data_IF_173444807537
#
_entry.id   IF_173444807537
#
_cell.length_a   1.000
_cell.length_b   1.000
_cell.length_c   1.000
_cell.angle_alpha   90.00
_cell.angle_beta   90.00
_cell.angle_gamma   90.00
#
_symmetry.space_group_name_H-M   'P 1'
#
loop_
_entity.id
_entity.type
_entity.pdbx_description
1 polymer ?
#
# COMPACT_ATOMS: atom_id res chain seq x y z
N UNK A 1 24.30 -49.21 -1.47
CA UNK A 1 25.01 -49.78 -3.00
C UNK A 1 24.93 -48.49 -3.62
N UNK A 2 24.63 -47.51 -3.66
CA UNK A 2 25.55 -46.14 -5.05
C UNK A 2 26.78 -45.83 -3.75
N UNK A 3 26.72 -46.07 -2.72
CA UNK A 3 28.40 -45.42 -2.00
C UNK A 3 29.12 -46.10 -2.27
N UNK A 4 29.13 -47.53 -2.35
CA UNK A 4 30.11 -48.56 -2.32
C UNK A 4 31.04 -49.11 -3.76
N UNK A 5 30.03 -48.70 -5.10
CA UNK A 5 30.42 -48.65 -6.14
C UNK A 5 31.47 -47.38 -6.54
N UNK A 6 31.28 -46.75 -5.66
CA UNK A 6 32.47 -45.42 -6.41
C UNK A 6 33.89 -45.41 -5.46
N UNK A 7 33.96 -46.83 -4.10
CA UNK A 7 35.32 -47.25 -3.97
C UNK A 7 35.68 -48.38 -4.26
N UNK A 8 35.44 -48.93 -5.69
CA UNK A 8 35.86 -49.83 -6.24
C UNK A 8 36.98 -50.26 -7.75
N UNK A 9 37.12 -48.93 -7.67
CA UNK A 9 38.18 -48.55 -9.00
C UNK A 9 39.12 -48.08 -8.16
N UNK A 10 40.47 -48.79 -8.35
CA UNK A 10 41.94 -48.40 -7.78
C UNK A 10 42.34 -47.52 -8.91
N UNK A 11 42.92 -46.50 -8.86
CA UNK A 11 44.05 -45.59 -9.19
C UNK A 11 44.12 -43.90 -8.96
N UNK A 12 45.10 -43.50 -8.07
CA UNK A 12 45.46 -42.60 -7.87
C UNK A 12 44.66 -41.75 -6.66
N UNK A 13 45.17 -42.22 -5.50
CA UNK A 13 45.37 -41.35 -4.17
C UNK A 13 45.19 -40.07 -3.80
N UNK A 14 45.21 -39.57 -5.16
CA UNK A 14 45.32 -37.81 -5.15
C UNK A 14 43.51 -37.73 -5.99
N UNK A 15 43.41 -38.42 -6.91
CA UNK A 15 41.86 -38.33 -6.87
C UNK A 15 40.49 -38.84 -6.24
N UNK A 16 41.28 -39.73 -5.47
CA UNK A 16 40.29 -40.06 -3.95
C UNK A 16 40.39 -38.58 -2.98
N UNK A 17 41.57 -38.21 -2.61
CA UNK A 17 41.93 -37.11 -1.97
C UNK A 17 41.37 -35.76 -2.23
N UNK A 18 41.03 -35.65 -3.70
CA UNK A 18 40.50 -34.47 -4.06
C UNK A 18 38.92 -34.68 -3.80
N UNK A 19 38.00 -35.63 -4.34
CA UNK A 19 37.15 -35.89 -3.86
C UNK A 19 36.67 -36.01 -2.55
N UNK A 20 37.11 -36.56 -1.42
CA UNK A 20 37.09 -36.06 -0.44
C UNK A 20 37.16 -34.54 0.28
N UNK A 21 38.22 -33.71 -0.49
CA UNK A 21 38.57 -32.49 -0.09
C UNK A 21 36.88 -31.50 -0.54
N UNK A 22 36.59 -32.29 -1.60
CA UNK A 22 35.29 -31.35 -2.55
C UNK A 22 33.92 -32.00 -1.99
N UNK A 23 33.82 -32.91 -1.01
CA UNK A 23 32.91 -33.31 -0.38
C UNK A 23 32.28 -32.74 0.99
N UNK A 24 33.95 -32.51 2.11
CA UNK A 24 34.15 -31.61 3.20
C UNK A 24 33.61 -29.79 2.39
N UNK A 25 33.96 -29.76 1.43
CA UNK A 25 33.52 -27.97 0.80
C UNK A 25 32.62 -28.25 0.86
N UNK A 26 31.54 -29.08 0.07
CA UNK A 26 30.57 -29.24 -0.28
C UNK A 26 29.03 -29.35 1.23
N UNK A 27 29.93 -29.92 2.16
CA UNK A 27 29.47 -29.85 3.14
C UNK A 27 29.35 -28.73 4.25
N UNK A 28 30.28 -27.57 4.14
CA UNK A 28 30.82 -26.47 4.70
C UNK A 28 29.92 -25.58 4.10
N UNK A 29 29.62 -25.99 2.50
CA UNK A 29 29.19 -24.60 2.13
C UNK A 29 27.58 -24.51 2.64
N UNK A 30 26.77 -25.62 2.37
CA UNK A 30 25.71 -25.95 3.01
C UNK A 30 25.34 -24.82 3.89
N UNK A 31 25.87 -25.29 5.30
CA UNK A 31 25.68 -24.31 6.77
C UNK A 31 25.57 -23.04 6.66
N UNK A 32 27.10 -22.47 5.23
CA UNK A 32 26.94 -21.11 5.59
C UNK A 32 25.95 -20.61 4.75
N UNK A 33 25.22 -21.23 3.15
CA UNK A 33 24.32 -20.85 3.06
C UNK A 33 22.95 -20.58 3.99
N UNK A 34 22.86 -21.85 4.38
CA UNK A 34 21.80 -21.37 5.04
C UNK A 34 22.10 -20.22 6.42
N UNK A 35 22.91 -20.01 6.67
CA UNK A 35 22.78 -18.52 7.84
C UNK A 35 23.24 -17.30 7.15
N UNK A 36 23.31 -17.69 6.08
CA UNK A 36 23.39 -16.47 5.20
C UNK A 36 22.36 -15.61 4.11
N UNK A 37 21.82 -17.08 3.40
CA UNK A 37 20.88 -16.62 2.43
C UNK A 37 19.56 -15.85 3.24
N UNK A 38 18.91 -15.95 4.54
CA UNK A 38 18.04 -15.28 5.20
C UNK A 38 18.37 -14.03 5.68
N UNK A 39 19.59 -13.41 5.43
CA UNK A 39 20.37 -12.21 5.74
C UNK A 39 20.21 -11.52 4.82
N UNK A 40 20.76 -11.87 3.65
CA UNK A 40 20.74 -11.41 2.06
C UNK A 40 19.44 -11.30 1.63
N UNK A 41 18.36 -12.17 1.99
CA UNK A 41 16.68 -12.29 1.59
C UNK A 41 16.16 -10.94 2.30
N UNK A 42 16.67 -10.52 3.57
CA UNK A 42 15.98 -9.60 4.49
C UNK A 42 17.00 -8.14 4.02
N UNK A 43 17.81 -7.62 2.82
CA UNK A 43 18.15 -6.63 2.58
C UNK A 43 17.77 -6.51 1.37
N UNK A 44 17.74 -7.47 0.58
CA UNK A 44 17.21 -7.49 -0.64
C UNK A 44 15.42 -6.59 -0.61
N UNK A 45 14.73 -7.42 0.21
CA UNK A 45 13.48 -7.13 0.52
C UNK A 45 13.32 -5.41 0.67
N UNK A 46 14.18 -4.85 2.35
CA UNK A 46 14.43 -3.73 2.94
C UNK A 46 14.44 -2.65 1.28
N UNK A 47 15.69 -3.15 0.39
CA UNK A 47 15.58 -2.21 -1.11
C UNK A 47 14.42 -2.22 -1.98
N UNK A 48 13.69 -3.47 -2.26
CA UNK A 48 12.04 -3.28 -3.05
C UNK A 48 11.63 -2.37 -2.37
N UNK A 49 11.13 -2.48 -0.55
CA UNK A 49 10.29 -1.55 -0.02
C UNK A 49 10.78 -0.31 0.64
N UNK A 50 11.97 -0.27 -0.06
CA UNK A 50 12.74 1.44 0.14
C UNK A 50 12.15 2.31 -1.43
N UNK A 51 12.25 1.50 -2.90
CA UNK A 51 11.88 1.79 -3.58
C UNK A 51 10.41 1.85 -3.78
N UNK A 52 9.15 0.89 -3.54
CA UNK A 52 7.94 1.26 -3.05
C UNK A 52 7.80 2.13 -2.24
N UNK A 53 8.05 2.58 -1.17
CA UNK A 53 7.64 3.67 -0.55
C UNK A 53 8.17 5.17 -1.14
N UNK A 54 8.95 5.10 -1.85
CA UNK A 54 8.97 6.70 -2.58
C UNK A 54 7.93 6.57 -3.92
N UNK A 55 7.62 5.14 -4.87
CA UNK A 55 6.75 5.51 -5.51
C UNK A 55 5.52 5.48 -4.73
N UNK A 56 5.12 5.22 -3.73
CA UNK A 56 3.74 5.49 -2.44
C UNK A 56 3.67 6.92 -1.78
N UNK A 57 5.05 7.59 -2.03
CA UNK A 57 4.94 8.77 -1.16
C UNK A 57 4.89 9.73 -2.48
N UNK A 58 5.07 9.47 -3.59
CA UNK A 58 4.98 10.02 -4.56
C UNK A 58 3.58 10.09 -5.28
N UNK A 59 2.96 8.99 -5.24
CA UNK A 59 1.55 9.23 -5.39
C UNK A 59 0.85 9.99 -4.24
N UNK A 60 0.81 9.79 -3.15
CA UNK A 60 0.65 10.63 -1.68
C UNK A 60 0.38 12.21 -2.41
N UNK A 61 1.92 12.73 -2.37
CA UNK A 61 2.22 14.10 -2.39
C UNK A 61 1.19 14.44 -3.79
N UNK A 62 1.01 13.52 -4.94
CA UNK A 62 0.84 14.07 -6.09
C UNK A 62 -1.19 14.26 -6.19
N UNK A 63 -1.29 13.12 -5.22
CA UNK A 63 -2.78 13.44 -5.21
C UNK A 63 -3.37 14.17 -3.92
N UNK A 64 -2.53 14.72 -2.74
CA UNK A 64 -2.47 16.23 -2.05
C UNK A 64 -2.83 16.94 -2.87
N UNK A 65 -1.56 17.23 -3.75
CA UNK A 65 -1.16 18.58 -4.79
C UNK A 65 -2.65 18.67 -5.63
N UNK A 66 -3.27 17.53 -6.55
CA UNK A 66 -3.99 17.67 -7.02
C UNK A 66 -5.56 18.13 -6.45
N UNK A 67 -5.87 17.73 -5.26
CA UNK A 67 -6.54 17.82 -4.28
C UNK A 67 -6.52 19.12 -4.02
N UNK A 68 -5.59 19.89 -3.78
CA UNK A 68 -5.39 21.08 -2.82
C UNK A 68 -5.74 22.16 -3.68
N UNK A 69 -4.67 22.00 -4.80
CA UNK A 69 -5.44 23.05 -6.32
C UNK A 69 -6.62 23.49 -6.63
N UNK A 70 -7.79 22.20 -6.51
CA UNK A 70 -8.91 22.75 -7.03
C UNK A 70 -9.75 23.09 -5.09
N UNK A 71 -9.10 22.41 -4.12
CA UNK A 71 -9.86 22.58 -2.96
C UNK A 71 -10.15 24.34 -2.65
N UNK A 72 -8.61 25.08 -2.39
CA UNK A 72 -8.85 26.49 -2.38
C UNK A 72 -7.50 26.77 -3.44
N UNK A 73 -7.42 28.45 -4.14
CA UNK A 73 -6.26 28.91 -4.21
C UNK A 73 -6.10 29.97 -3.11
N UNK A 74 -6.18 29.87 -2.20
CA UNK A 74 -4.77 30.61 -1.26
C UNK A 74 -5.53 29.57 0.35
N UNK A 75 -4.41 28.66 0.96
CA UNK A 75 -5.07 27.90 2.05
C UNK A 75 -4.43 28.88 3.19
N UNK A 76 -5.61 28.91 4.30
CA UNK A 76 -4.64 29.63 5.02
C UNK A 76 -3.72 28.43 6.07
N UNK A 77 -3.36 28.98 6.92
CA UNK A 77 -2.33 27.90 8.12
C UNK A 77 -3.23 27.38 8.49
N UNK A 78 -4.42 27.57 9.40
CA UNK A 78 -5.47 26.87 9.89
C UNK A 78 -6.23 26.17 9.25
N UNK A 79 -6.45 26.13 7.98
CA UNK A 79 -6.90 25.07 7.24
C UNK A 79 -5.80 23.86 6.66
N UNK A 80 -4.68 24.44 6.45
CA UNK A 80 -4.44 23.42 6.29
C UNK A 80 -3.51 22.54 7.48
N UNK A 81 -3.62 22.83 8.51
CA UNK A 81 -3.59 22.15 9.84
C UNK A 81 -4.50 21.12 10.01
N UNK A 82 -6.27 21.58 9.92
CA UNK A 82 -7.27 20.89 10.00
C UNK A 82 -7.05 19.90 8.71
N UNK A 83 -6.31 19.99 7.41
CA UNK A 83 -6.51 19.44 6.39
C UNK A 83 -5.48 17.81 7.21
N UNK A 84 -3.81 18.43 7.66
CA UNK A 84 -3.45 17.73 8.18
C UNK A 84 -3.89 16.51 8.74
N UNK A 85 -4.58 16.98 9.93
CA UNK A 85 -5.13 16.77 11.37
C UNK A 85 -6.37 15.56 10.76
N UNK A 86 -7.30 15.79 9.52
CA UNK A 86 -7.91 14.86 8.94
C UNK A 86 -7.86 14.24 8.21
N UNK A 87 -6.60 14.39 7.07
CA UNK A 87 -5.76 13.26 6.24
C UNK A 87 -5.46 11.95 7.32
N UNK A 88 -5.08 12.34 8.43
CA UNK A 88 -4.34 11.62 9.64
C UNK A 88 -5.66 10.55 10.37
N UNK A 89 -7.11 11.05 10.36
CA UNK A 89 -7.58 10.34 10.86
C UNK A 89 -7.88 8.96 10.46
N UNK A 90 -8.47 7.83 11.84
CA UNK A 90 -8.58 6.69 12.11
C UNK A 90 -10.05 6.35 12.40
N UNK A 91 -10.49 5.61 11.59
CA UNK A 91 -12.22 5.32 12.44
C UNK A 91 -11.89 3.90 13.09
N UNK A 92 -12.43 4.24 14.59
CA UNK A 92 -12.19 3.09 15.47
C UNK A 92 -13.24 2.00 15.19
N UNK A 93 -13.23 0.96 15.19
CA UNK A 93 -14.03 -0.19 14.82
C UNK A 93 -14.70 -0.52 15.76
N UNK A 94 -16.15 -1.08 16.10
CA UNK A 94 -16.83 -1.26 17.21
C UNK A 94 -16.38 -2.41 17.89
N UNK A 95 -16.55 -1.99 19.35
CA UNK A 95 -15.89 -3.34 19.90
C UNK A 95 -17.03 -4.63 19.70
N UNK A 96 -16.32 -5.63 19.38
CA UNK A 96 -17.51 -7.34 19.25
C UNK A 96 -17.89 -7.81 20.27
N UNK A 97 -18.05 -7.31 21.69
CA UNK A 97 -18.69 -8.07 22.53
C UNK A 97 -19.94 -8.42 22.73
N UNK A 98 -20.73 -7.59 22.01
CA UNK A 98 -22.22 -8.23 21.26
C UNK A 98 -22.67 -8.13 20.01
N UNK A 99 -22.68 -9.04 19.23
CA UNK A 99 -22.81 -9.14 17.58
C UNK A 99 -24.38 -8.55 17.53
N UNK A 100 -25.50 -8.39 18.62
CA UNK A 100 -26.48 -8.02 18.19
C UNK A 100 -26.79 -6.69 18.36
N UNK A 101 -25.94 -5.58 17.44
CA UNK A 101 -26.31 -3.96 17.32
C UNK A 101 -25.02 -3.84 16.64
N UNK A 102 -24.11 -4.74 16.38
CA UNK A 102 -22.97 -3.97 15.91
C UNK A 102 -22.88 -3.22 14.14
N UNK A 103 -23.95 -3.66 13.67
CA UNK A 103 -24.34 -2.80 12.07
C UNK A 103 -24.73 -1.26 12.68
N UNK A 104 -25.16 -1.03 13.68
CA UNK A 104 -26.23 0.31 14.35
C UNK A 104 -24.99 1.15 14.86
N UNK A 105 -24.07 0.16 15.33
CA UNK A 105 -22.56 0.92 15.70
C UNK A 105 -21.76 1.48 14.60
N UNK A 106 -21.44 0.33 13.79
CA UNK A 106 -21.00 0.51 12.77
C UNK A 106 -21.25 1.55 12.13
N UNK A 107 -22.50 1.86 11.86
CA UNK A 107 -23.77 3.06 10.62
C UNK A 107 -23.51 4.14 11.38
N UNK A 108 -23.19 4.11 12.52
CA UNK A 108 -23.35 5.65 13.78
C UNK A 108 -21.86 6.10 13.50
N UNK A 109 -20.66 5.01 13.23
CA UNK A 109 -19.66 5.68 13.65
C UNK A 109 -18.72 6.09 12.23
N UNK A 110 -19.59 5.41 10.95
CA UNK A 110 -19.29 5.52 9.37
C UNK A 110 -20.11 7.16 8.91
N UNK A 111 -21.76 7.22 10.06
CA UNK A 111 -22.62 8.63 9.67
C UNK A 111 -21.48 9.88 10.24
N UNK A 112 -21.38 9.44 11.70
CA UNK A 112 -20.45 10.80 12.58
C UNK A 112 -18.66 10.69 11.59
N UNK A 113 -18.47 10.06 10.96
CA UNK A 113 -17.41 10.34 10.26
C UNK A 113 -17.62 11.20 8.83
N UNK A 114 -18.40 10.92 8.35
CA UNK A 114 -18.74 11.39 6.93
C UNK A 114 -19.25 12.67 7.24
N UNK A 115 -20.04 12.91 8.22
CA UNK A 115 -20.25 14.58 8.38
C UNK A 115 -19.14 15.62 9.26
N UNK A 116 -18.18 14.37 9.45
CA UNK A 116 -16.64 15.25 10.04
C UNK A 116 -16.09 15.62 8.51
N UNK A 117 -16.28 15.20 6.88
CA UNK A 117 -15.38 14.88 6.20
C UNK A 117 -16.91 16.15 5.07
N UNK A 118 -17.63 15.96 5.53
CA UNK A 118 -18.75 17.09 4.90
C UNK A 118 -18.38 18.93 5.23
N UNK A 119 -18.36 18.63 6.77
CA UNK A 119 -18.24 20.00 7.58
C UNK A 119 -16.86 20.26 7.17
N UNK A 120 -15.39 19.67 7.04
CA UNK A 120 -14.33 20.45 6.70
C UNK A 120 -14.59 20.64 5.15
N UNK A 121 -14.79 20.58 4.31
CA UNK A 121 -15.00 20.39 2.89
C UNK A 121 -16.03 21.60 2.84
N UNK A 122 -17.52 21.74 3.39
CA UNK A 122 -18.18 22.80 2.91
C UNK A 122 -17.91 24.20 3.76
N UNK A 123 -17.09 24.09 5.41
CA UNK A 123 -16.78 25.15 5.30
C UNK A 123 -14.69 25.65 5.49
N UNK A 124 -14.81 25.20 4.33
CA UNK A 124 -13.48 25.74 3.85
C UNK A 124 -13.38 25.56 1.95
N UNK A 125 -14.02 24.54 1.48
CA UNK A 125 -13.96 24.73 -0.07
C UNK A 125 -14.29 26.36 -0.39
N UNK A 126 -13.75 26.45 -2.09
CA UNK A 126 -14.50 27.69 -2.62
C UNK A 126 -15.37 27.86 -3.34
N UNK A 127 -16.38 26.65 -3.48
CA UNK A 127 -17.74 26.14 -4.25
C UNK A 127 -18.52 26.29 -3.30
N UNK A 128 -19.82 26.87 -3.35
CA UNK A 128 -21.61 26.72 -2.67
C UNK A 128 -21.83 25.47 -3.81
N UNK A 129 -21.60 25.00 -4.91
CA UNK A 129 -22.40 23.64 -5.60
C UNK A 129 -22.50 22.46 -4.40
N UNK A 130 -23.63 22.00 -4.50
CA UNK A 130 -23.50 20.41 -3.71
C UNK A 130 -23.00 19.65 -4.41
N UNK A 131 -23.19 19.78 -5.93
CA UNK A 131 -22.30 18.44 -6.99
C UNK A 131 -20.51 18.54 -7.05
N UNK A 132 -20.46 19.69 -6.59
CA UNK A 132 -18.83 19.81 -6.70
C UNK A 132 -18.41 19.24 -4.83
N UNK A 133 -19.32 20.12 -4.39
CA UNK A 133 -18.64 19.47 -2.87
C UNK A 133 -18.72 18.53 -2.54
N UNK A 134 -19.68 17.73 -3.30
CA UNK A 134 -19.65 16.25 -2.70
C UNK A 134 -18.25 15.50 -3.85
N UNK A 135 -18.47 15.40 -4.98
CA UNK A 135 -16.51 15.61 -5.59
C UNK A 135 -15.49 15.96 -5.32
N UNK A 136 -15.67 17.08 -4.11
CA UNK A 136 -14.29 17.25 -3.77
C UNK A 136 -14.35 16.40 -2.13
N UNK A 137 -15.77 15.75 -1.43
CA UNK A 137 -15.70 14.84 -0.37
C UNK A 137 -14.87 13.23 -0.43
N UNK A 138 -15.32 13.04 -1.86
CA UNK A 138 -14.99 11.90 -2.60
C UNK A 138 -13.30 11.82 -2.50
N UNK A 139 -12.93 13.20 -3.65
CA UNK A 139 -11.66 13.69 -3.17
C UNK A 139 -10.99 13.54 -2.41
N UNK A 140 -11.55 13.75 -1.32
CA UNK A 140 -10.64 13.98 0.20
C UNK A 140 -10.34 12.56 0.70
N UNK A 141 -11.60 11.79 0.55
CA UNK A 141 -11.25 10.05 0.93
C UNK A 141 -10.01 9.66 -0.10
N UNK A 142 -10.24 9.51 -1.14
CA UNK A 142 -8.68 9.07 -1.90
C UNK A 142 -7.66 9.92 -1.18
N UNK A 143 -7.24 10.98 -1.10
CA UNK A 143 -6.25 12.01 -0.28
C UNK A 143 -5.89 10.56 1.09
N UNK A 144 -6.76 10.44 1.77
CA UNK A 144 -6.68 9.84 3.27
C UNK A 144 -6.07 8.58 2.75
N UNK A 145 -6.73 7.80 1.50
CA UNK A 145 -6.24 6.46 1.10
C UNK A 145 -5.40 6.08 0.61
N UNK A 146 -4.69 7.33 0.03
CA UNK A 146 -3.28 7.29 -0.48
C UNK A 146 -2.69 7.39 0.90
N UNK A 147 -2.49 8.11 1.49
CA UNK A 147 -1.83 8.57 2.67
C UNK A 147 -2.02 7.37 3.64
N UNK A 148 -3.03 6.35 4.16
CA UNK A 148 -2.86 5.37 4.80
C UNK A 148 -2.17 4.67 4.52
N UNK A 149 -2.41 3.83 2.74
CA UNK A 149 -1.33 3.05 2.50
C UNK A 149 -0.38 3.26 2.46
N UNK A 150 0.78 4.80 2.30
CA UNK A 150 2.21 5.37 2.28
C UNK A 150 2.63 4.86 4.30
N UNK A 151 1.25 5.20 4.77
CA UNK A 151 1.95 5.33 6.40
C UNK A 151 1.87 3.76 6.49
N UNK A 152 1.30 2.52 6.14
CA UNK A 152 1.09 1.39 6.56
C UNK A 152 2.25 0.95 6.40
N UNK A 153 2.68 0.92 4.65
CA UNK A 153 3.46 0.23 4.11
C UNK A 153 4.83 1.03 4.98
N UNK A 154 5.18 2.27 5.16
CA UNK A 154 6.37 2.55 6.32
C UNK A 154 6.08 2.19 7.50
N UNK A 155 5.19 1.70 8.17
CA UNK A 155 5.36 1.19 9.65
C UNK A 155 5.69 -0.08 9.10
N UNK A 156 5.60 -0.77 8.10
CA UNK A 156 5.77 -2.22 7.85
C UNK A 156 7.56 -2.29 7.55
N UNK A 157 7.95 -1.27 6.99
CA UNK A 157 9.47 -1.07 6.61
C UNK A 157 10.35 -1.16 8.13
N UNK A 158 9.67 0.39 9.26
CA UNK A 158 10.52 0.03 10.50
C UNK A 158 10.21 -1.14 10.85
N UNK A 159 9.21 -2.08 11.12
CA UNK A 159 8.96 -2.75 11.69
C UNK A 159 9.84 -4.41 11.47
N UNK A 160 9.84 -4.31 9.97
CA UNK A 160 11.01 -5.39 9.20
C UNK A 160 12.47 -4.94 9.90
N UNK A 161 12.75 -3.66 9.63
CA UNK A 161 14.16 -3.40 10.30
C UNK A 161 14.40 -4.06 11.59
N UNK A 162 13.60 -3.47 12.66
CA UNK A 162 13.59 -3.70 14.03
C UNK A 162 13.62 -5.45 14.27
N UNK A 163 12.65 -6.11 13.33
CA UNK A 163 12.41 -7.82 13.94
C UNK A 163 12.91 -8.42 13.19
N UNK A 164 13.46 -8.11 11.61
CA UNK A 164 14.06 -9.02 10.76
C UNK A 164 14.11 -10.11 10.98
N UNK A 165 12.87 -10.15 10.97
CA UNK A 165 11.68 -11.64 10.85
C UNK A 165 11.45 -12.04 9.45
N UNK A 166 11.93 -12.93 8.95
CA UNK A 166 12.07 -13.51 7.20
C UNK A 166 10.51 -13.51 7.06
N UNK A 167 9.68 -13.97 7.52
CA UNK A 167 8.07 -14.57 6.75
C UNK A 167 7.61 -13.32 6.57
N UNK A 168 7.63 -12.16 8.14
CA UNK A 168 7.11 -11.18 7.57
C UNK A 168 7.79 -10.41 6.60
N UNK A 169 9.03 -9.83 6.39
CA UNK A 169 10.01 -9.48 4.89
C UNK A 169 8.79 -10.41 3.82
N UNK A 170 8.75 -11.75 3.56
CA UNK A 170 8.32 -11.82 2.16
C UNK A 170 6.52 -11.75 2.23
N UNK A 171 6.07 -12.08 3.52
CA UNK A 171 4.59 -11.29 3.01
C UNK A 171 4.24 -10.02 2.73
N UNK A 172 5.15 -8.67 3.36
CA UNK A 172 5.44 -7.82 2.40
C UNK A 172 5.75 -7.70 1.53
N UNK A 173 7.03 -8.22 0.81
CA UNK A 173 7.21 -8.39 -0.09
C UNK A 173 6.06 -8.43 -1.36
N UNK A 174 5.11 -9.42 -1.32
CA UNK A 174 3.95 -9.85 -1.70
C UNK A 174 3.10 -9.28 -2.47
N UNK A 175 2.97 -8.29 -1.00
CA UNK A 175 2.08 -7.17 -0.72
C UNK A 175 2.23 -5.88 -1.66
N UNK A 176 3.80 -5.30 -1.90
CA UNK A 176 4.23 -4.15 -2.54
C UNK A 176 3.17 -4.27 -3.70
N UNK A 177 3.37 -5.04 -4.66
CA UNK A 177 2.49 -4.42 -5.72
C UNK A 177 1.07 -4.28 -5.78
N UNK A 178 0.30 -5.04 -5.06
CA UNK A 178 -1.23 -4.80 -4.76
C UNK A 178 -1.25 -3.24 -3.63
N UNK A 179 -0.33 -2.81 -3.21
CA UNK A 179 -0.48 -1.76 -2.13
C UNK A 179 -0.70 -0.81 -3.20
N UNK A 180 0.97 -0.77 -4.49
CA UNK A 180 1.17 0.05 -5.32
C UNK A 180 0.05 0.47 -6.58
N UNK A 181 -0.85 -0.60 -6.99
CA UNK A 181 -2.29 -0.38 -7.22
C UNK A 181 -3.10 0.27 -7.02
N UNK A 182 -3.28 -0.52 -5.67
CA UNK A 182 -4.51 0.54 -4.55
C UNK A 182 -4.00 2.13 -4.69
N UNK A 183 -3.12 2.14 -4.86
CA UNK A 183 -2.41 3.87 -4.38
C UNK A 183 -2.32 4.30 -5.81
N UNK A 184 -1.88 3.30 -6.83
CA UNK A 184 -2.22 4.41 -8.29
C UNK A 184 -3.64 4.73 -8.26
N UNK A 185 -4.60 3.35 -8.14
CA UNK A 185 -5.90 3.54 -8.27
C UNK A 185 -6.63 4.92 -7.35
N UNK A 186 -6.44 4.70 -6.17
CA UNK A 186 -6.76 5.79 -5.02
C UNK A 186 -6.55 7.21 -5.78
N UNK A 187 -5.45 7.41 -6.46
CA UNK A 187 -4.92 8.46 -6.94
C UNK A 187 -5.85 9.10 -8.50
N UNK A 188 -5.77 7.82 -9.11
CA UNK A 188 -6.88 8.01 -10.53
C UNK A 188 -8.30 8.53 -10.41
N UNK A 189 -8.81 7.60 -9.11
CA UNK A 189 -10.26 8.26 -8.64
C UNK A 189 -10.46 9.29 -7.63
N UNK A 190 -9.39 9.83 -7.14
CA UNK A 190 -9.27 11.38 -6.76
C UNK A 190 -9.40 12.04 -8.15
N UNK A 191 -8.41 12.16 -9.02
CA UNK A 191 -8.38 12.97 -9.99
C UNK A 191 -9.83 12.70 -10.94
N UNK A 192 -10.12 11.69 -11.20
CA UNK A 192 -11.78 11.79 -11.73
C UNK A 192 -12.92 12.07 -10.88
N UNK A 193 -12.70 12.21 -9.77
CA UNK A 193 -13.65 13.10 -8.88
C UNK A 193 -13.53 14.98 -9.37
N UNK A 194 -12.35 15.21 -8.65
CA UNK A 194 -11.86 16.89 -9.02
C UNK A 194 -12.23 17.01 -10.53
N UNK A 195 -12.23 16.24 -11.98
CA UNK A 195 -12.36 16.10 -13.04
C UNK A 195 -14.10 16.04 -12.90
N UNK A 196 -15.13 15.85 -12.19
CA UNK A 196 -16.56 15.72 -12.32
C UNK A 196 -16.79 14.68 -12.98
N UNK A 197 -15.67 13.63 -13.33
CA UNK A 197 -15.79 12.19 -14.73
C UNK A 197 -17.05 11.52 -13.86
N UNK A 198 -18.02 10.76 -14.77
CA UNK A 198 -19.26 10.18 -14.62
C UNK A 198 -18.18 8.25 -14.08
N UNK A 199 -18.15 8.49 -11.96
CA UNK A 199 -17.21 7.31 -11.40
C UNK A 199 -18.98 6.22 -11.29
N UNK A 200 -18.30 4.64 -11.68
CA UNK A 200 -18.95 3.88 -11.15
C UNK A 200 -18.73 2.65 -11.54
N UNK A 201 -19.00 1.81 -10.49
CA UNK A 201 -18.93 0.11 -11.07
C UNK A 201 -19.80 -0.25 -12.18
N UNK A 202 -20.04 -0.92 -13.02
CA UNK A 202 -20.91 -1.21 -13.86
C UNK A 202 -20.88 -0.21 -15.36
N UNK A 203 -22.72 -0.78 -15.68
CA UNK A 203 -23.12 0.19 -16.83
C UNK A 203 -23.41 1.60 -16.69
N UNK A 204 -23.26 2.10 -15.52
CA UNK A 204 -23.35 3.54 -15.85
C UNK A 204 -22.03 4.87 -15.79
N UNK A 205 -21.07 4.66 -16.21
CA UNK A 205 -19.71 5.51 -16.90
C UNK A 205 -20.14 4.85 -18.63
N UNK A 206 -20.50 3.57 -18.84
CA UNK A 206 -20.70 3.40 -20.02
C UNK A 206 -21.99 4.05 -20.83
N UNK A 207 -23.32 4.29 -20.27
CA UNK A 207 -24.54 4.39 -20.54
C UNK A 207 -24.12 5.96 -20.60
N UNK A 208 -23.73 7.21 -19.55
CA UNK A 208 -23.02 8.33 -19.19
C UNK A 208 -22.09 8.55 -20.62
N UNK A 209 -20.98 8.00 -20.63
CA UNK A 209 -20.55 7.63 -22.10
C UNK A 209 -21.08 8.03 -23.36
N UNK A 210 -22.05 7.21 -23.42
CA UNK A 210 -22.90 7.04 -24.50
C UNK A 210 -23.57 8.28 -25.15
N UNK A 211 -24.19 9.12 -23.68
CA UNK A 211 -25.30 10.37 -23.55
C UNK A 211 -24.17 11.30 -24.73
N UNK A 212 -23.18 11.07 -23.83
CA UNK A 212 -22.42 12.46 -24.07
C UNK A 212 -21.64 12.51 -25.55
N UNK A 213 -21.68 11.04 -26.00
CA UNK A 213 -21.64 11.18 -27.36
C UNK A 213 -22.48 11.07 -28.25
N UNK A 214 -23.91 11.24 -27.99
CA UNK A 214 -25.15 11.48 -29.01
C UNK A 214 -25.88 12.60 -29.17
N UNK A 215 -25.25 13.24 -27.90
CA UNK A 215 -25.23 15.15 -27.92
C UNK A 215 -24.46 15.79 -28.66
N UNK A 216 -23.36 15.69 -29.25
CA UNK A 216 -22.45 15.67 -30.45
C UNK A 216 -23.21 15.81 -31.44
#
# INVERSE_FOLDING_TARGET
MVFDALFAIGGDGILQQIFMIVQILSFLILPALLIFFPRIMIWQADRKLESALVDLETYRNDTEVLFLDKFASDIENDTRKKFDSLRDFKFSAPTGIDPAGMVGKLENVLDSSEDKFNRFVEGNAETEDEEELADLNMAFKGVMGTHQIFKVMRHFRQLIKKTKMIYLVQMVTMMIPIYKELAEAQKEATRAFLDQAPIGDTIGPLVAAKLIESDE
#
